data_IF_514184870016
#
_entry.id   IF_514184870016
#
_cell.length_a   1.000
_cell.length_b   1.000
_cell.length_c   1.000
_cell.angle_alpha   90.00
_cell.angle_beta   90.00
_cell.angle_gamma   90.00
#
_symmetry.space_group_name_H-M   'P 1'
#
loop_
_entity.id
_entity.type
_entity.pdbx_description
1 polymer ?
#
# COMPACT_ATOMS: atom_id res chain seq x y z
N UNK A 1 16.62 5.12 10.45
CA UNK A 1 15.18 5.11 11.41
C UNK A 1 15.28 4.48 12.58
N UNK A 2 15.42 4.98 13.98
CA UNK A 2 15.41 4.35 14.90
C UNK A 2 14.52 2.97 15.45
N UNK A 3 14.56 2.01 15.89
CA UNK A 3 13.93 0.72 15.85
C UNK A 3 12.49 0.49 16.95
N UNK A 4 12.51 1.76 17.56
CA UNK A 4 11.24 1.56 18.16
C UNK A 4 10.56 2.97 18.04
N UNK A 5 9.01 2.88 18.17
CA UNK A 5 7.94 4.42 17.85
C UNK A 5 7.75 4.26 16.22
N UNK A 6 8.71 4.31 15.23
CA UNK A 6 8.49 4.48 13.69
C UNK A 6 7.83 3.21 13.02
N UNK A 7 7.83 1.88 13.73
CA UNK A 7 6.94 0.64 12.90
C UNK A 7 6.00 0.75 11.36
N UNK A 8 5.45 2.00 11.79
CA UNK A 8 4.28 2.08 11.10
C UNK A 8 4.81 3.01 9.77
N UNK A 9 6.23 4.30 9.59
CA UNK A 9 6.24 4.82 9.02
C UNK A 9 7.50 3.62 8.12
N UNK A 10 7.80 2.92 8.74
CA UNK A 10 8.72 2.03 8.01
C UNK A 10 7.71 1.02 7.27
N UNK A 11 6.65 0.63 7.61
CA UNK A 11 5.61 -0.04 6.58
C UNK A 11 5.24 0.58 5.68
N UNK A 12 4.84 1.70 6.17
CA UNK A 12 4.19 3.11 4.86
C UNK A 12 5.14 3.22 3.57
N UNK A 13 6.66 3.41 4.04
CA UNK A 13 8.05 3.80 3.36
C UNK A 13 8.02 2.47 2.33
N UNK A 14 7.90 1.34 3.08
CA UNK A 14 7.75 -0.39 2.45
C UNK A 14 6.92 0.19 1.19
N UNK A 15 5.69 -0.28 1.34
CA UNK A 15 4.24 0.41 0.39
C UNK A 15 4.88 0.73 -0.73
N UNK A 16 4.98 2.60 -0.22
CA UNK A 16 5.42 2.94 -1.49
C UNK A 16 6.51 2.90 -2.33
N UNK A 17 7.75 1.98 -1.42
CA UNK A 17 8.85 1.25 -1.97
C UNK A 17 8.33 0.00 -3.04
N UNK A 18 6.97 -0.43 -2.81
CA UNK A 18 6.41 -1.76 -3.61
C UNK A 18 5.74 -0.59 -5.13
N UNK A 19 5.13 0.25 -4.21
CA UNK A 19 4.45 0.86 -5.60
C UNK A 19 5.44 1.33 -6.87
N UNK A 20 6.41 1.97 -5.69
CA UNK A 20 7.25 2.91 -7.07
C UNK A 20 7.66 1.80 -7.89
N UNK A 21 8.09 0.64 -7.57
CA UNK A 21 8.58 -0.45 -8.54
C UNK A 21 7.83 -1.01 -9.39
N UNK A 22 6.42 -1.15 -8.82
CA UNK A 22 5.24 -1.41 -9.95
C UNK A 22 5.03 -0.23 -10.88
N UNK A 23 4.80 0.75 -10.69
CA UNK A 23 4.75 1.73 -11.60
C UNK A 23 5.96 1.91 -12.48
N UNK A 24 6.58 1.99 -12.32
CA UNK A 24 8.11 1.20 -13.31
C UNK A 24 8.20 1.06 -14.04
N UNK A 25 7.78 -0.29 -13.68
CA UNK A 25 7.05 -1.74 -14.95
C UNK A 25 6.00 -1.42 -15.62
N UNK A 26 4.85 -0.27 -14.76
CA UNK A 26 3.61 -0.31 -15.70
C UNK A 26 4.14 1.07 -16.95
N UNK A 27 5.30 2.18 -16.48
CA UNK A 27 5.35 3.25 -17.55
C UNK A 27 5.88 2.59 -19.20
N UNK A 28 6.37 1.32 -18.87
CA UNK A 28 6.63 0.24 -20.35
C UNK A 28 5.68 -0.70 -21.03
N UNK A 29 4.39 -0.50 -20.59
CA UNK A 29 3.29 -0.73 -21.01
C UNK A 29 2.60 0.23 -21.89
N UNK A 30 2.15 -0.99 -22.72
CA UNK A 30 0.99 0.02 -23.91
C UNK A 30 -0.34 0.54 -23.01
N UNK A 31 -0.65 -0.26 -21.93
CA UNK A 31 -1.95 0.69 -21.11
C UNK A 31 -1.46 1.06 -20.37
N UNK A 32 -0.35 2.25 -19.58
CA UNK A 32 0.40 2.48 -18.50
C UNK A 32 -0.75 3.04 -17.22
N UNK A 33 -2.05 3.08 -17.72
CA UNK A 33 -2.91 4.06 -16.41
C UNK A 33 -3.90 2.68 -15.83
N UNK A 34 -4.08 1.88 -16.51
CA UNK A 34 -4.68 0.48 -15.82
C UNK A 34 -4.08 0.03 -15.22
N UNK A 35 -2.87 -0.43 -15.83
CA UNK A 35 -1.75 -1.13 -15.21
C UNK A 35 -1.53 -0.34 -13.92
N UNK A 36 -1.45 0.87 -13.87
CA UNK A 36 -0.59 1.88 -12.77
C UNK A 36 -2.28 1.88 -11.17
N UNK A 37 -3.65 1.71 -12.16
CA UNK A 37 -4.81 2.23 -10.98
C UNK A 37 -4.44 0.30 -10.30
N UNK A 38 -4.41 -0.74 -11.46
CA UNK A 38 -3.99 -1.67 -10.69
C UNK A 38 -2.73 -2.03 -9.49
N UNK A 39 -2.01 -1.79 -9.75
CA UNK A 39 -0.52 -1.66 -9.04
C UNK A 39 -1.09 -1.04 -7.87
N UNK A 40 -1.67 0.47 -7.93
CA UNK A 40 -2.22 0.89 -6.83
C UNK A 40 -3.13 0.33 -5.85
N UNK A 41 -4.40 -0.39 -6.39
CA UNK A 41 -5.32 -1.65 -5.70
C UNK A 41 -4.59 -2.17 -4.82
N UNK A 42 -4.08 -3.03 -5.57
CA UNK A 42 -2.92 -4.62 -5.05
C UNK A 42 -2.26 -4.38 -3.81
N UNK A 43 -1.24 -2.66 -3.65
CA UNK A 43 -0.67 -2.05 -2.83
C UNK A 43 -1.37 -1.94 -1.68
N UNK A 44 -2.34 -1.07 -2.22
CA UNK A 44 -3.01 -0.98 -0.97
C UNK A 44 -3.83 -2.03 -0.16
N UNK A 45 -4.38 -2.94 -0.67
CA UNK A 45 -5.16 -3.89 0.22
C UNK A 45 -3.88 -4.77 0.70
N UNK A 46 -2.77 -4.77 0.26
CA UNK A 46 -1.57 -6.01 0.99
C UNK A 46 -1.17 -4.80 1.83
N UNK A 47 -0.94 -3.59 1.94
CA UNK A 47 -0.48 -2.49 2.77
C UNK A 47 -2.11 -2.73 4.31
N UNK A 48 -3.49 -2.97 4.00
CA UNK A 48 -4.12 -2.66 4.57
C UNK A 48 -4.27 -4.17 5.76
N UNK A 49 -4.09 -4.99 4.84
CA UNK A 49 -3.85 -6.43 5.45
C UNK A 49 -2.46 -6.64 6.15
N UNK A 50 -1.70 -6.17 6.33
CA UNK A 50 -0.37 -5.81 6.98
C UNK A 50 -0.68 -5.11 7.93
N UNK A 51 -1.42 -3.80 7.78
CA UNK A 51 -1.86 -3.15 9.35
C UNK A 51 -3.13 -3.36 10.15
N UNK A 52 -4.37 -4.47 9.60
CA UNK A 52 -4.48 -5.26 10.28
C UNK A 52 -4.17 -6.10 11.06
N UNK A 53 -3.34 -7.22 10.91
CA UNK A 53 -1.95 -7.88 11.63
C UNK A 53 -1.61 -7.34 12.65
N UNK A 54 -1.13 -6.12 12.86
CA UNK A 54 -0.51 -4.97 13.78
C UNK A 54 -1.41 -4.88 14.80
N UNK A 55 -1.28 -4.59 15.68
CA UNK A 55 -2.46 -4.03 17.19
C UNK A 55 -2.03 -2.25 17.14
N UNK A 56 -2.80 -1.66 15.51
CA UNK A 56 -2.40 -0.84 15.86
C UNK A 56 -3.63 -0.03 15.49
N UNK A 57 -4.01 1.06 15.68
CA UNK A 57 -5.04 1.77 14.89
C UNK A 57 -5.26 1.64 13.64
N UNK A 58 -5.97 0.76 13.03
CA UNK A 58 -6.08 0.82 11.63
C UNK A 58 -6.62 2.35 11.06
N UNK A 59 -5.63 2.51 9.85
CA UNK A 59 -5.95 3.24 8.84
C UNK A 59 -7.33 4.07 8.46
N UNK A 60 -8.11 4.99 8.49
CA UNK A 60 -9.46 4.74 7.80
C UNK A 60 -9.69 4.41 6.57
N UNK A 61 -8.30 4.49 5.67
CA UNK A 61 -8.39 4.06 3.91
C UNK A 61 -8.33 2.78 3.98
N UNK A 62 -8.26 1.84 5.00
CA UNK A 62 -7.83 0.33 5.29
C UNK A 62 -9.55 -0.28 5.62
N UNK A 63 -10.15 0.88 6.81
CA UNK A 63 -11.44 0.25 7.21
C UNK A 63 -12.25 0.27 5.67
N UNK A 64 -12.33 -0.94 5.45
CA UNK A 64 -13.66 -1.08 4.55
C UNK A 64 -14.86 -0.46 5.31
N UNK A 65 -15.18 0.21 4.49
CA UNK A 65 -16.37 1.15 4.83
C UNK A 65 -17.03 -0.36 4.36
N UNK A 66 -18.38 -0.81 5.61
CA UNK A 66 -19.37 -1.90 5.13
C UNK A 66 -20.02 -1.83 3.73
N UNK A 67 -19.73 -2.92 2.67
CA UNK A 67 -20.56 -2.83 2.04
C UNK A 67 -22.08 -2.66 1.89
N UNK A 68 -22.67 -1.82 1.77
CA UNK A 68 -23.55 -1.43 1.22
C UNK A 68 -24.31 -1.25 -0.50
#
# INVERSE_FOLDING_TARGET
>A
LPRTGFSHLRRQAEALGRLQRRLRGCCHQPQPLPCAQQAWLEVLDSFCEDEFRVKTRHYRCCLRHGSE
#
